data_IF_361958992819
#
_entry.id   IF_361958992819
#
_cell.length_a   1.000
_cell.length_b   1.000
_cell.length_c   1.000
_cell.angle_alpha   90.00
_cell.angle_beta   90.00
_cell.angle_gamma   90.00
#
_symmetry.space_group_name_H-M   'P 1'
#
loop_
_entity.id
_entity.type
_entity.pdbx_description
1 polymer ?
#
# COMPACT_ATOMS: atom_id res chain seq x y z
N UNK A 1 17.70 -20.62 -39.95
CA UNK A 1 17.90 -19.38 -38.92
C UNK A 1 16.73 -19.17 -37.75
N UNK A 2 17.15 -19.56 -36.65
CA UNK A 2 16.51 -19.53 -35.21
C UNK A 2 16.33 -17.88 -34.88
N UNK A 3 15.27 -17.71 -34.88
CA UNK A 3 15.48 -16.77 -34.05
C UNK A 3 15.07 -16.99 -32.64
N UNK A 4 15.91 -16.30 -31.57
CA UNK A 4 15.49 -16.68 -30.34
C UNK A 4 14.22 -16.48 -29.67
N UNK A 5 13.31 -16.99 -29.03
CA UNK A 5 11.78 -16.59 -28.60
C UNK A 5 12.28 -16.03 -27.43
N UNK A 6 12.26 -14.87 -27.21
CA UNK A 6 12.21 -13.50 -26.73
C UNK A 6 11.14 -14.32 -25.05
N UNK A 7 11.85 -14.85 -24.26
CA UNK A 7 10.90 -15.37 -22.87
C UNK A 7 10.49 -13.94 -22.77
N UNK A 8 8.64 -14.10 -22.99
CA UNK A 8 8.01 -13.14 -22.14
C UNK A 8 8.72 -13.24 -20.39
N UNK A 9 9.17 -12.28 -19.98
CA UNK A 9 9.60 -11.80 -19.02
C UNK A 9 8.13 -12.07 -18.44
N UNK A 10 7.88 -12.88 -17.59
CA UNK A 10 6.26 -13.18 -17.30
C UNK A 10 6.28 -11.80 -15.71
N UNK A 11 5.27 -11.73 -16.03
CA UNK A 11 4.92 -10.21 -15.16
C UNK A 11 4.78 -10.53 -13.66
N UNK A 12 6.04 -10.26 -12.98
CA UNK A 12 5.93 -10.86 -11.67
C UNK A 12 4.61 -9.94 -10.65
N UNK A 13 3.55 -10.53 -10.28
CA UNK A 13 2.71 -9.98 -9.83
C UNK A 13 2.38 -11.33 -9.05
N UNK A 14 2.73 -11.32 -7.68
CA UNK A 14 2.02 -12.02 -6.36
C UNK A 14 2.05 -11.21 -5.32
N UNK A 15 2.85 -10.48 -4.53
CA UNK A 15 3.71 -10.50 -3.54
C UNK A 15 2.79 -9.29 -2.69
N UNK A 16 2.66 -8.38 -3.25
CA UNK A 16 1.29 -7.38 -2.92
C UNK A 16 0.14 -7.71 -2.64
N UNK A 17 -0.34 -8.56 -3.66
CA UNK A 17 -1.23 -9.10 -3.67
C UNK A 17 -1.66 -10.13 -2.74
N UNK A 18 -1.17 -11.43 -2.45
CA UNK A 18 -0.99 -12.38 -1.59
C UNK A 18 -0.44 -12.03 0.02
N UNK A 19 -0.54 -10.35 0.14
CA UNK A 19 -0.08 -10.06 1.52
C UNK A 19 -1.27 -9.35 2.17
N UNK A 20 -2.37 -9.02 1.32
CA UNK A 20 -3.47 -8.66 1.84
C UNK A 20 -4.73 -9.53 1.76
N UNK A 21 -5.53 -9.85 2.46
CA UNK A 21 -7.07 -10.71 2.52
C UNK A 21 -8.03 -10.18 2.35
N UNK A 22 -8.03 -8.81 2.64
CA UNK A 22 -9.52 -8.01 2.87
C UNK A 22 -9.42 -6.37 2.64
N UNK A 23 -10.20 -5.85 2.58
CA UNK A 23 -10.24 -4.36 2.42
C UNK A 23 -11.50 -4.22 4.35
N UNK A 24 -11.59 -3.09 4.40
CA UNK A 24 -12.40 -2.63 6.04
C UNK A 24 -13.70 -2.59 4.85
N UNK A 25 -15.15 -2.86 5.00
CA UNK A 25 -16.52 -2.70 4.34
C UNK A 25 -16.88 -1.59 5.13
N UNK A 26 -16.66 -1.35 6.57
CA UNK A 26 -17.19 -0.19 7.04
C UNK A 26 -16.78 0.98 7.07
N UNK A 27 -15.45 1.72 6.26
CA UNK A 27 -15.05 2.63 5.97
C UNK A 27 -15.92 3.48 4.46
N UNK A 28 -14.82 4.64 4.24
CA UNK A 28 -15.69 5.48 3.25
C UNK A 28 -15.50 4.27 1.82
N UNK A 29 -14.20 3.95 1.92
CA UNK A 29 -13.69 3.13 0.66
C UNK A 29 -12.62 2.47 0.19
N UNK A 30 -12.34 1.51 -0.75
CA UNK A 30 -11.89 0.45 -1.03
C UNK A 30 -10.45 1.20 -1.76
N UNK A 31 -9.55 0.65 -1.66
CA UNK A 31 -8.17 0.21 -2.65
C UNK A 31 -8.24 -0.10 -3.36
N UNK A 32 -8.25 0.37 -4.31
CA UNK A 32 -7.76 -0.35 -6.14
C UNK A 32 -6.80 -1.18 -6.37
N UNK A 33 -6.77 -1.82 -7.03
CA UNK A 33 -5.84 -2.83 -7.73
C UNK A 33 -5.71 -2.40 -8.96
N UNK A 34 -4.90 -1.61 -9.72
CA UNK A 34 -4.16 -1.21 -10.56
C UNK A 34 -2.86 -1.71 -11.37
N UNK A 35 -3.03 -1.14 -12.92
CA UNK A 35 -1.90 -0.86 -14.05
C UNK A 35 -2.22 0.91 -14.35
N UNK A 36 -0.86 0.67 -14.49
CA UNK A 36 -0.27 1.95 -15.49
C UNK A 36 -0.61 3.45 -14.51
N UNK A 37 -0.73 4.17 -15.47
CA UNK A 37 -1.24 5.89 -14.79
C UNK A 37 -2.43 5.78 -13.86
N UNK A 38 -2.13 6.30 -13.06
CA UNK A 38 -3.41 7.31 -12.22
C UNK A 38 -4.12 8.09 -13.31
N UNK A 39 -5.65 8.30 -13.30
CA UNK A 39 -6.72 9.12 -13.72
C UNK A 39 -6.68 10.28 -13.91
N UNK A 40 -5.77 10.67 -12.51
CA UNK A 40 -5.40 12.09 -12.07
C UNK A 40 -4.47 12.63 -12.72
N UNK A 41 -4.97 14.43 -13.30
CA UNK A 41 -3.57 14.88 -13.81
C UNK A 41 -2.43 15.37 -12.85
N UNK A 42 -1.24 15.75 -12.79
CA UNK A 42 -0.12 15.81 -12.03
C UNK A 42 -0.25 15.01 -10.21
N UNK A 43 -1.15 13.95 -10.29
CA UNK A 43 -0.57 13.36 -9.45
C UNK A 43 0.46 12.09 -9.96
N UNK A 44 0.09 10.58 -9.27
CA UNK A 44 0.93 9.26 -9.61
C UNK A 44 0.03 8.04 -9.05
N UNK A 45 1.21 7.17 -9.30
CA UNK A 45 2.48 6.62 -9.76
C UNK A 45 1.87 6.57 -11.22
N UNK A 46 2.83 6.70 -12.40
CA UNK A 46 2.82 6.52 -14.05
C UNK A 46 3.06 5.22 -14.13
N UNK A 47 3.41 4.34 -12.99
CA UNK A 47 3.34 2.75 -13.14
C UNK A 47 3.80 2.16 -12.23
N UNK A 48 3.37 0.84 -12.09
CA UNK A 48 4.11 0.28 -10.49
C UNK A 48 5.46 0.06 -10.05
N UNK A 49 5.63 0.18 -8.98
CA UNK A 49 7.32 -0.09 -8.51
C UNK A 49 7.89 -1.41 -8.64
N UNK A 50 6.84 -2.49 -8.83
CA UNK A 50 7.49 -3.73 -9.37
C UNK A 50 6.38 -4.32 -9.99
N UNK A 51 6.78 -4.94 -11.38
CA UNK A 51 5.86 -5.73 -12.30
C UNK A 51 4.84 -4.59 -12.67
N UNK A 52 3.45 -4.86 -12.81
CA UNK A 52 2.73 -4.45 -13.76
C UNK A 52 1.32 -3.75 -12.65
N UNK A 53 1.85 -4.02 -11.26
CA UNK A 53 0.35 -3.69 -10.53
C UNK A 53 0.80 -3.92 -9.29
N UNK A 54 0.13 -2.57 -8.59
CA UNK A 54 0.21 -1.55 -7.55
C UNK A 54 -1.15 -1.34 -6.58
N UNK A 55 -1.63 -1.43 -5.23
CA UNK A 55 -2.53 -0.66 -4.87
C UNK A 55 -2.55 0.78 -4.87
N UNK A 56 -3.63 1.35 -4.68
CA UNK A 56 -3.98 2.84 -4.96
C UNK A 56 -5.05 3.06 -4.47
N UNK A 57 -5.26 4.52 -3.33
CA UNK A 57 -6.40 4.83 -2.88
C UNK A 57 -7.11 5.80 -3.96
N UNK A 58 -7.71 5.62 -4.75
CA UNK A 58 -8.71 6.57 -5.62
C UNK A 58 -9.49 7.46 -4.47
N UNK A 59 -8.99 8.74 -5.06
CA UNK A 59 -9.98 10.14 -4.15
C UNK A 59 -10.98 10.42 -5.03
N UNK A 60 -11.26 10.53 -6.11
CA UNK A 60 -12.20 10.99 -7.49
C UNK A 60 -13.87 10.70 -6.79
N UNK A 61 -13.88 11.10 -6.03
CA UNK A 61 -15.50 11.12 -5.99
C UNK A 61 -16.14 9.93 -5.26
N UNK A 62 -17.67 10.50 -4.43
CA UNK A 62 -17.78 11.50 -3.38
C UNK A 62 -17.00 10.61 -2.48
N UNK A 63 -15.75 11.23 -2.46
CA UNK A 63 -14.89 11.33 -0.64
C UNK A 63 -15.06 12.86 0.17
N UNK A 64 -14.75 12.53 1.13
CA UNK A 64 -14.99 13.78 1.95
C UNK A 64 -13.34 14.09 2.20
N UNK A 65 -13.23 15.11 2.76
CA UNK A 65 -11.86 15.16 3.26
C UNK A 65 -12.25 14.53 4.91
N UNK A 66 -10.88 13.66 5.14
CA UNK A 66 -10.57 12.57 6.37
C UNK A 66 -11.51 11.12 5.77
N UNK A 67 -12.06 11.44 4.76
CA UNK A 67 -12.71 9.99 4.43
C UNK A 67 -11.44 8.69 4.31
N UNK A 68 -11.27 7.64 4.79
CA UNK A 68 -10.72 6.54 5.51
C UNK A 68 -10.62 5.12 4.25
N UNK A 69 -9.67 4.47 3.80
CA UNK A 69 -9.49 3.45 3.19
C UNK A 69 -8.83 2.37 3.69
N UNK A 70 -9.55 1.64 4.43
CA UNK A 70 -8.15 0.24 5.00
C UNK A 70 -7.92 -1.19 4.11
N UNK A 71 -6.67 -1.26 3.95
CA UNK A 71 -6.59 -2.70 3.41
C UNK A 71 -5.92 -3.35 4.56
N UNK A 72 -6.42 -4.32 4.92
CA UNK A 72 -5.63 -5.32 5.72
C UNK A 72 -5.50 -6.48 4.97
N UNK A 73 -4.12 -7.14 5.93
CA UNK A 73 -3.32 -8.50 6.00
C UNK A 73 -3.96 -9.70 5.98
N UNK A 74 -3.37 -10.89 5.64
CA UNK A 74 -4.04 -12.13 5.81
C UNK A 74 -3.08 -11.72 7.59
N UNK A 75 -3.52 -12.97 8.15
CA UNK A 75 -2.88 -13.82 9.39
C UNK A 75 -1.58 -13.53 9.51
N UNK A 76 -0.69 -13.17 10.16
CA UNK A 76 0.76 -13.04 10.03
C UNK A 76 1.09 -13.87 11.26
N UNK A 77 1.72 -14.48 11.28
CA UNK A 77 2.95 -15.32 12.28
C UNK A 77 4.60 -14.28 11.83
N UNK A 78 4.39 -13.63 13.43
CA UNK A 78 5.33 -12.74 13.63
C UNK A 78 6.47 -12.91 14.59
N UNK A 79 7.74 -13.59 14.00
CA UNK A 79 8.68 -13.86 15.04
C UNK A 79 9.06 -12.74 15.39
N UNK A 80 10.70 -13.19 16.21
CA UNK A 80 11.29 -12.24 16.83
C UNK A 80 12.43 -11.64 15.41
N UNK A 81 12.18 -10.23 15.65
CA UNK A 81 13.09 -9.69 14.31
C UNK A 81 12.68 -9.49 13.23
N UNK A 82 11.56 -9.12 12.66
CA UNK A 82 10.63 -9.03 11.63
C UNK A 82 10.40 -7.57 11.12
N UNK A 83 10.76 -7.55 10.10
CA UNK A 83 10.55 -6.03 9.41
C UNK A 83 9.53 -5.68 7.87
N UNK A 84 8.63 -5.13 8.68
CA UNK A 84 7.43 -4.79 7.27
C UNK A 84 8.51 -3.86 6.07
N UNK A 85 8.68 -4.53 5.01
CA UNK A 85 8.98 -3.62 4.63
C UNK A 85 8.04 -2.83 2.87
N UNK A 86 7.89 -1.92 2.72
CA UNK A 86 6.88 -1.44 1.57
C UNK A 86 7.43 -0.36 0.66
N UNK A 87 6.92 -0.12 -0.42
CA UNK A 87 6.96 0.77 -1.16
C UNK A 87 5.44 1.98 -1.11
N UNK A 88 6.03 2.89 -1.07
CA UNK A 88 4.49 3.76 -1.07
C UNK A 88 4.48 5.67 -2.30
N UNK A 89 4.04 5.59 -2.61
CA UNK A 89 3.71 6.79 -3.55
C UNK A 89 2.73 7.82 -3.46
N UNK A 90 2.96 8.87 -2.81
CA UNK A 90 2.35 10.10 -2.23
C UNK A 90 2.87 11.45 -3.04
N UNK A 91 2.52 11.65 -4.17
CA UNK A 91 2.24 12.66 -4.58
C UNK A 91 1.18 13.93 -5.26
N UNK A 92 1.30 15.05 -5.14
CA UNK A 92 0.25 15.83 -5.74
C UNK A 92 -0.35 17.04 -5.11
N UNK A 93 -1.07 18.07 -5.05
CA UNK A 93 -1.86 19.01 -4.16
C UNK A 93 -2.89 18.27 -2.95
N UNK A 94 -2.65 19.35 -2.17
CA UNK A 94 -3.92 18.59 -0.85
C UNK A 94 -3.84 17.40 -0.25
N UNK A 95 -2.33 16.68 -0.41
CA UNK A 95 -2.18 14.70 -0.37
C UNK A 95 -2.39 14.52 1.21
N UNK A 96 -2.70 13.27 1.10
CA UNK A 96 -3.68 12.47 2.30
C UNK A 96 -2.26 12.42 3.41
N UNK A 97 -2.95 11.53 4.22
CA UNK A 97 -2.42 10.73 5.36
C UNK A 97 -2.11 9.09 4.77
N UNK A 98 -1.16 8.97 5.00
CA UNK A 98 -1.01 7.07 4.57
C UNK A 98 -0.41 6.80 6.23
N UNK A 99 -1.43 5.73 7.32
CA UNK A 99 -0.94 5.22 8.48
C UNK A 99 -0.53 3.48 8.02
N UNK A 100 0.41 3.56 8.74
CA UNK A 100 0.02 2.02 9.00
C UNK A 100 0.05 1.46 10.93
N UNK A 101 -0.54 0.69 10.59
CA UNK A 101 -1.19 -0.47 11.90
C UNK A 101 -0.74 -1.34 12.20
N UNK A 102 -0.18 -1.74 13.24
CA UNK A 102 0.31 -3.41 13.86
C UNK A 102 -0.89 -3.56 14.63
N UNK A 103 -2.15 -4.25 14.59
CA UNK A 103 -2.78 -4.68 15.25
C UNK A 103 -3.91 -3.52 15.71
N UNK A 104 -3.93 -2.73 16.54
CA UNK A 104 -4.23 -1.37 16.94
C UNK A 104 -3.18 -0.26 17.06
N UNK A 105 -1.92 -0.28 17.27
CA UNK A 105 -0.45 0.60 17.25
C UNK A 105 -0.45 0.57 16.39
N UNK A 106 -0.21 2.19 16.15
CA UNK A 106 0.34 3.12 15.19
C UNK A 106 1.66 2.62 14.73
N UNK A 107 2.19 2.26 13.75
CA UNK A 107 3.75 1.57 13.84
C UNK A 107 3.86 2.88 12.67
N UNK A 108 3.57 3.40 11.73
CA UNK A 108 4.53 4.87 11.08
C UNK A 108 2.61 4.86 10.31
N UNK A 109 3.79 6.48 9.74
CA UNK A 109 2.42 7.70 9.69
C UNK A 109 3.71 8.53 8.33
N UNK A 110 3.16 9.05 7.14
CA UNK A 110 3.32 10.27 6.46
C UNK A 110 1.83 10.89 5.96
N UNK A 111 2.39 11.80 5.90
CA UNK A 111 1.24 13.37 5.91
C UNK A 111 1.70 13.99 4.57
N UNK A 112 1.24 14.90 3.57
CA UNK A 112 1.60 15.87 2.38
C UNK A 112 2.43 14.64 1.20
N UNK A 113 2.79 15.99 0.93
CA UNK A 113 3.54 15.33 -0.79
C UNK A 113 5.13 14.99 -0.31
N UNK A 114 5.73 13.42 -1.45
CA UNK A 114 6.48 13.20 -0.49
C UNK A 114 7.46 13.00 -1.44
N UNK A 115 7.38 14.14 -2.71
CA UNK A 115 8.06 14.43 -3.77
C UNK A 115 7.13 13.24 -5.27
N UNK A 116 7.75 13.39 -6.10
CA UNK A 116 7.09 12.35 -7.68
C UNK A 116 8.19 11.20 -7.97
N UNK A 117 7.98 10.20 -6.55
CA UNK A 117 9.25 8.83 -6.45
C UNK A 117 8.70 8.22 -6.05
N UNK A 118 8.89 6.84 -6.17
CA UNK A 118 8.38 5.38 -5.29
C UNK A 118 9.54 5.78 -3.77
N UNK A 119 9.28 5.41 -2.53
CA UNK A 119 9.66 5.66 -1.46
C UNK A 119 9.48 4.60 -0.92
N UNK A 120 11.02 3.83 -0.41
CA UNK A 120 10.99 2.38 0.30
C UNK A 120 11.07 3.01 1.90
N UNK A 121 10.37 2.32 2.86
CA UNK A 121 10.61 2.51 3.66
C UNK A 121 10.51 0.78 5.06
N UNK A 122 10.59 1.22 5.94
CA UNK A 122 10.85 -0.17 6.75
C UNK A 122 10.46 0.37 8.29
N UNK A 123 9.31 -0.89 8.80
CA UNK A 123 9.24 -0.90 10.43
C UNK A 123 9.35 -2.09 10.66
N UNK A 124 9.68 -1.71 12.15
CA UNK A 124 10.23 -3.02 13.13
C UNK A 124 8.55 -3.55 13.74
N UNK A 125 8.39 -5.11 13.67
CA UNK A 125 7.02 -5.38 13.88
C UNK A 125 7.29 -5.82 15.53
N UNK A 126 6.27 -5.49 16.24
CA UNK A 126 6.38 -6.57 18.01
C UNK A 126 5.54 -8.10 17.98
N UNK A 127 6.60 -8.71 18.22
CA UNK A 127 6.51 -10.27 18.21
C UNK A 127 4.76 -10.71 19.15
N UNK A 128 5.18 -9.45 20.47
CA UNK A 128 3.89 -9.42 21.13
C UNK A 128 2.60 -8.66 20.92
N UNK A 129 2.39 -7.86 19.87
CA UNK A 129 1.14 -7.49 19.25
C UNK A 129 0.26 -9.12 18.26
N UNK A 130 -0.65 -9.57 18.94
CA UNK A 130 -0.96 -10.60 18.44
C UNK A 130 -2.47 -10.39 19.05
N UNK A 131 -3.47 -11.28 18.24
CA UNK A 131 -4.77 -11.86 19.03
C UNK A 131 -4.15 -12.82 19.65
N UNK A 132 -5.52 -13.45 20.50
CA UNK A 132 -5.51 -14.28 21.05
C UNK A 132 -5.10 -15.96 20.60
N UNK A 133 -5.56 -15.88 19.23
CA UNK A 133 -4.88 -17.03 18.86
C UNK A 133 -3.09 -16.93 18.00
N UNK A 134 -2.46 -15.52 18.89
CA UNK A 134 -1.10 -15.85 18.50
C UNK A 134 -0.88 -14.93 16.53
N UNK A 135 -1.77 -14.51 16.22
CA UNK A 135 -1.92 -13.58 15.07
C UNK A 135 -1.73 -12.64 14.96
N UNK A 136 -0.55 -11.79 13.98
CA UNK A 136 -0.85 -10.28 13.85
C UNK A 136 -1.15 -10.14 12.71
N UNK A 137 -1.65 -8.42 12.58
CA UNK A 137 -2.30 -8.18 11.43
C UNK A 137 -1.52 -7.03 11.16
N UNK A 138 -1.45 -6.86 9.88
CA UNK A 138 -1.10 -4.95 9.77
C UNK A 138 -2.39 -4.35 8.94
N UNK A 139 -2.58 -3.44 8.94
CA UNK A 139 -3.12 -2.23 8.30
C UNK A 139 -2.77 -1.43 7.67
N UNK A 140 -3.26 -1.30 6.37
CA UNK A 140 -2.38 0.25 5.53
C UNK A 140 -4.17 0.86 5.29
N UNK A 141 -3.95 2.17 6.19
CA UNK A 141 -5.20 3.01 6.34
C UNK A 141 -4.99 4.50 5.10
N UNK A 142 -5.59 4.58 4.35
CA UNK A 142 -5.28 5.69 3.41
C UNK A 142 -6.61 6.69 3.84
N UNK A 143 -5.71 7.87 4.56
CA UNK A 143 -6.43 9.17 4.41
C UNK A 143 -6.99 10.24 3.48
N UNK A 144 -7.79 10.62 2.71
CA UNK A 144 -8.09 11.40 1.87
C UNK A 144 -7.63 13.12 2.69
N UNK A 145 -7.23 13.23 1.78
CA UNK A 145 -7.00 15.11 1.98
C UNK A 145 -7.79 15.29 1.76
N UNK A 146 -7.58 17.14 1.40
CA UNK A 146 -8.62 18.18 1.12
C UNK A 146 -9.18 18.03 -0.13
N UNK A 147 -8.75 17.10 -1.23
CA UNK A 147 -8.98 17.50 -2.37
C UNK A 147 -8.70 15.83 -3.38
N UNK A 148 -8.93 15.46 -4.61
CA UNK A 148 -8.62 14.18 -4.95
C UNK A 148 -7.49 14.22 -5.92
N UNK A 149 -6.86 15.35 -5.89
CA UNK A 149 -5.48 15.41 -6.10
C UNK A 149 -4.42 14.86 -5.64
N UNK A 150 -5.19 13.55 -4.78
CA UNK A 150 -4.20 13.06 -3.71
C UNK A 150 -4.19 11.63 -4.07
N UNK A 151 -3.37 11.14 -4.83
CA UNK A 151 -3.25 9.57 -4.77
C UNK A 151 -2.73 9.15 -3.84
N UNK A 152 -2.88 8.07 -3.04
CA UNK A 152 -2.00 7.49 -2.32
C UNK A 152 -1.56 5.98 -2.76
N UNK A 153 -0.05 5.80 -3.32
CA UNK A 153 -0.09 3.75 -3.76
C UNK A 153 1.22 3.57 -2.90
N UNK A 154 0.11 2.19 -2.97
CA UNK A 154 1.83 1.45 -2.19
C UNK A 154 1.78 0.24 -3.08
N UNK A 155 3.23 -0.46 -3.00
CA UNK A 155 3.53 -2.33 -3.65
C UNK A 155 4.46 -2.49 -2.43
N UNK A 156 5.11 -3.19 -3.49
CA UNK A 156 6.20 -4.42 -2.74
C UNK A 156 6.02 -4.48 -1.12
N UNK A 157 5.05 -4.93 -0.46
CA UNK A 157 4.93 -5.17 0.26
C UNK A 157 5.03 -6.74 1.17
N UNK A 158 6.01 -6.50 1.89
CA UNK A 158 6.78 -8.07 2.54
C UNK A 158 7.29 -7.75 3.89
N UNK A 159 7.34 -9.25 4.41
CA UNK A 159 8.12 -9.48 5.74
C UNK A 159 9.20 -9.67 5.63
N UNK A 160 9.99 -9.31 5.57
CA UNK A 160 11.92 -9.63 6.43
C UNK A 160 12.21 -9.70 7.43
N UNK A 161 13.24 -10.55 7.96
CA UNK A 161 13.89 -10.32 8.56
C UNK A 161 14.75 -9.24 8.62
N UNK A 162 15.17 -8.36 10.09
CA UNK A 162 15.55 -7.13 9.77
C UNK A 162 16.98 -7.33 9.99
#
# INVERSE_FOLDING_TARGET
MNRPIKEKKRAKSPETLLFFASQDLSDDANWMHWSGKTSTSETGPEAAYEGCYYYYFETSNPLRSGSTSRLISKNLDIDVNRCLTFTYHMYGEHMGTLNIYQMSDLKWTRSGSQNNSWKLDKIHLDEKLTDSKGYSKITFEAIRGTSYLSDIAIDNVKILTC
#
